data_IF_103092188301
#
_entry.id   IF_103092188301
#
_cell.length_a   1.000
_cell.length_b   1.000
_cell.length_c   1.000
_cell.angle_alpha   90.00
_cell.angle_beta   90.00
_cell.angle_gamma   90.00
#
_symmetry.space_group_name_H-M   'P 1'
#
loop_
_entity.id
_entity.type
_entity.pdbx_description
1 polymer ?
#
# COMPACT_ATOMS: atom_id res chain seq x y z
N UNK A 1 -0.23 11.15 3.04
CA UNK A 1 0.02 10.11 2.96
C UNK A 1 1.01 9.98 3.96
N UNK A 2 0.81 8.41 4.41
CA UNK A 2 1.73 8.42 5.39
C UNK A 2 3.12 7.65 5.38
N UNK A 3 4.01 7.72 5.00
CA UNK A 3 5.47 7.70 4.75
C UNK A 3 6.34 6.56 6.25
N UNK A 4 5.40 7.27 6.99
CA UNK A 4 6.03 6.86 8.29
C UNK A 4 5.65 5.06 8.47
N UNK A 5 4.31 4.71 7.86
CA UNK A 5 4.06 3.27 7.60
C UNK A 5 5.42 2.20 6.70
N UNK A 6 6.21 2.66 6.19
CA UNK A 6 6.81 1.75 4.78
C UNK A 6 6.09 1.20 3.55
N UNK A 7 4.79 1.00 3.71
CA UNK A 7 4.33 0.14 3.29
C UNK A 7 3.67 1.27 2.04
N UNK A 8 3.51 2.15 2.29
CA UNK A 8 3.21 3.68 1.03
C UNK A 8 4.37 4.10 0.24
N UNK A 9 5.70 3.39 0.50
CA UNK A 9 7.08 3.93 -0.15
C UNK A 9 7.22 2.86 -1.27
N UNK A 10 6.58 1.99 -1.64
CA UNK A 10 6.41 0.83 -2.24
C UNK A 10 5.59 1.58 -3.36
N UNK A 11 4.98 2.65 -3.45
CA UNK A 11 3.78 3.10 -4.44
C UNK A 11 4.83 4.09 -5.60
N UNK A 12 6.03 4.69 -4.61
CA UNK A 12 7.18 5.28 -5.59
C UNK A 12 7.78 4.70 -6.20
N UNK A 13 8.16 3.21 -6.06
CA UNK A 13 9.10 2.05 -6.93
C UNK A 13 8.44 1.42 -7.58
N UNK A 14 7.30 0.81 -7.53
CA UNK A 14 6.80 -0.57 -8.07
C UNK A 14 6.74 -0.38 -9.77
N UNK A 15 7.00 1.19 -9.94
CA UNK A 15 6.67 0.66 -11.60
C UNK A 15 8.06 1.86 -12.41
N UNK A 16 8.96 1.83 -11.38
CA UNK A 16 10.77 2.22 -11.86
C UNK A 16 11.66 1.41 -11.99
N UNK A 17 11.16 -0.16 -12.38
CA UNK A 17 11.90 -1.21 -12.21
C UNK A 17 12.59 -1.51 -11.30
N UNK A 18 12.70 -0.81 -10.12
CA UNK A 18 13.32 -1.26 -9.01
C UNK A 18 12.50 -2.31 -8.29
N UNK A 19 13.44 -2.75 -7.50
CA UNK A 19 12.27 -4.67 -6.56
C UNK A 19 12.69 -4.56 -5.54
N UNK A 20 11.56 -5.06 -4.70
CA UNK A 20 11.58 -5.44 -3.59
C UNK A 20 10.75 -6.34 -3.45
N UNK A 21 11.05 -7.33 -2.30
CA UNK A 21 10.07 -8.25 -2.77
C UNK A 21 11.18 -9.97 -1.42
N UNK A 22 10.08 -10.60 -1.12
CA UNK A 22 10.68 -12.06 -0.49
C UNK A 22 11.66 -13.13 -1.05
N UNK A 23 12.62 -13.64 -0.64
CA UNK A 23 13.85 -14.37 -1.46
C UNK A 23 12.51 -16.26 -1.02
N UNK A 24 13.27 -16.74 -1.79
CA UNK A 24 12.97 -18.16 -2.16
C UNK A 24 12.91 -18.81 -0.56
N UNK A 25 13.77 -18.41 0.72
CA UNK A 25 13.74 -18.74 1.72
C UNK A 25 12.78 -18.51 2.45
N UNK A 26 11.39 -17.65 1.95
CA UNK A 26 10.04 -17.53 2.33
C UNK A 26 10.58 -16.30 3.74
N UNK A 27 11.83 -15.71 4.00
CA UNK A 27 11.81 -15.42 5.14
C UNK A 27 13.04 -13.90 4.73
N UNK A 28 13.89 -13.90 4.10
CA UNK A 28 14.80 -12.73 3.72
C UNK A 28 14.44 -11.81 2.51
N UNK A 29 14.42 -10.96 2.83
CA UNK A 29 14.56 -9.51 1.21
C UNK A 29 15.19 -9.25 0.58
N UNK A 30 14.62 -9.68 -0.73
CA UNK A 30 15.91 -8.61 -2.31
C UNK A 30 15.21 -7.88 -2.60
N UNK A 31 16.10 -6.70 -2.19
CA UNK A 31 15.96 -5.20 -2.59
C UNK A 31 16.66 -4.56 -3.56
N UNK A 32 16.59 -3.88 -4.32
CA UNK A 32 17.72 -2.93 -5.33
C UNK A 32 16.97 -1.66 -5.24
N UNK A 33 16.53 -1.18 -4.29
CA UNK A 33 16.24 0.37 -4.00
C UNK A 33 17.01 1.40 -4.16
N UNK A 34 18.18 0.65 -4.29
CA UNK A 34 19.84 1.99 -4.42
C UNK A 34 20.80 1.93 -5.17
N UNK A 35 20.02 0.39 -6.62
CA UNK A 35 20.59 0.76 -7.58
C UNK A 35 21.16 2.14 -8.33
N UNK A 36 22.34 1.73 -9.03
CA UNK A 36 22.65 3.25 -9.92
C UNK A 36 23.07 2.73 -11.30
N UNK A 37 22.35 1.45 -11.94
CA UNK A 37 22.39 0.88 -13.11
C UNK A 37 21.13 0.56 -14.14
N UNK A 38 20.09 1.39 -13.16
CA UNK A 38 18.90 1.34 -13.95
C UNK A 38 18.68 2.11 -14.74
N UNK A 39 17.39 2.53 -15.38
CA UNK A 39 17.19 3.59 -16.35
C UNK A 39 16.27 4.38 -14.83
N UNK A 40 15.51 3.94 -14.20
CA UNK A 40 15.44 5.23 -13.25
C UNK A 40 16.43 4.79 -11.72
N UNK A 41 17.20 5.26 -11.35
CA UNK A 41 18.20 4.96 -10.34
C UNK A 41 17.41 5.11 -8.98
N UNK A 42 17.80 4.58 -7.99
CA UNK A 42 17.39 4.54 -6.33
C UNK A 42 17.71 5.94 -6.04
N UNK A 43 18.55 6.74 -6.46
CA UNK A 43 18.88 8.02 -6.37
C UNK A 43 17.65 9.05 -6.80
N UNK A 44 17.52 8.78 -8.14
CA UNK A 44 16.61 9.41 -8.52
C UNK A 44 14.67 9.67 -7.98
N UNK A 45 14.36 8.25 -7.63
CA UNK A 45 13.25 8.08 -6.71
C UNK A 45 13.26 8.55 -5.51
N UNK A 46 15.05 8.24 -4.62
CA UNK A 46 14.73 9.28 -3.39
C UNK A 46 15.53 11.21 -3.62
N UNK A 47 15.74 11.66 -4.71
CA UNK A 47 15.16 13.15 -4.78
C UNK A 47 13.49 13.45 -4.91
N UNK A 48 12.87 12.82 -5.83
CA UNK A 48 11.34 12.58 -5.92
C UNK A 48 11.08 12.85 -4.89
N UNK A 49 11.13 11.79 -3.86
CA UNK A 49 10.25 11.76 -2.88
C UNK A 49 10.92 12.80 -1.74
N UNK A 50 12.35 13.39 -1.39
CA UNK A 50 12.39 14.61 -0.73
C UNK A 50 11.72 15.68 -1.57
N UNK A 51 11.51 15.94 -2.93
CA UNK A 51 10.99 17.41 -3.37
C UNK A 51 9.26 17.19 -3.30
N UNK A 52 8.49 15.73 -3.21
CA UNK A 52 7.38 15.63 -2.92
C UNK A 52 7.18 16.35 -1.19
N UNK A 53 8.31 15.34 -0.17
CA UNK A 53 8.05 16.08 1.13
C UNK A 53 8.34 17.62 1.71
N UNK A 54 9.09 18.19 0.49
CA UNK A 54 9.41 19.68 1.03
C UNK A 54 8.27 20.42 0.10
N UNK A 55 7.17 19.74 -0.59
CA UNK A 55 5.80 20.53 -1.14
C UNK A 55 5.10 21.00 0.28
N UNK A 56 4.97 22.07 -0.19
CA UNK A 56 3.85 22.67 0.77
C UNK A 56 2.28 22.23 0.88
N UNK A 57 1.99 21.37 -0.07
CA UNK A 57 0.49 20.95 0.00
C UNK A 57 0.64 19.64 0.30
N UNK A 58 1.97 18.99 0.56
CA UNK A 58 2.28 17.78 1.29
C UNK A 58 2.17 17.62 2.69
N UNK A 59 1.53 17.07 3.38
CA UNK A 59 1.66 16.21 4.51
C UNK A 59 1.94 14.94 4.46
N UNK A 60 2.89 14.40 5.38
CA UNK A 60 3.24 13.15 6.15
C UNK A 60 2.50 13.27 7.06
N UNK A 61 1.35 12.19 7.53
CA UNK A 61 0.47 12.06 8.67
C UNK A 61 0.00 10.77 8.34
N UNK A 62 -0.38 9.78 9.56
CA UNK A 62 -1.57 9.12 9.76
C UNK A 62 -2.75 9.35 10.42
N UNK A 63 -3.13 10.54 10.53
CA UNK A 63 -4.16 11.64 11.00
C UNK A 63 -4.54 12.35 10.03
N UNK A 64 -4.94 11.30 8.75
CA UNK A 64 -5.60 12.47 7.69
C UNK A 64 -7.09 12.68 7.90
N UNK A 65 -7.72 11.76 8.55
CA UNK A 65 -9.53 12.07 9.19
C UNK A 65 -9.54 12.81 9.75
N UNK A 66 -8.23 13.21 11.03
CA UNK A 66 -8.11 14.17 12.00
C UNK A 66 -7.99 15.58 10.80
N UNK A 67 -7.49 15.20 9.90
CA UNK A 67 -7.03 16.74 9.04
C UNK A 67 -7.91 17.15 8.37
N UNK A 68 -8.75 15.93 7.34
CA UNK A 68 -10.06 16.26 7.03
C UNK A 68 -11.02 16.84 7.51
N UNK A 69 -11.35 16.45 9.14
CA UNK A 69 -11.96 17.42 10.03
C UNK A 69 -11.79 18.77 10.19
N UNK A 70 -10.52 19.06 10.15
CA UNK A 70 -10.23 20.02 10.38
C UNK A 70 -9.95 21.09 8.99
N UNK A 71 -10.17 21.06 7.51
CA UNK A 71 -10.23 21.40 6.44
C UNK A 71 -8.80 21.53 5.85
N UNK A 72 -7.89 20.87 6.81
CA UNK A 72 -6.15 20.92 6.32
C UNK A 72 -5.86 19.96 5.49
N UNK A 73 -6.52 18.54 4.98
CA UNK A 73 -6.19 17.24 4.13
C UNK A 73 -7.43 17.73 2.95
N UNK A 74 -7.25 17.80 1.69
CA UNK A 74 -8.12 17.58 1.03
C UNK A 74 -8.33 16.37 0.42
N UNK A 75 -7.46 15.60 0.04
CA UNK A 75 -7.00 14.17 -0.45
C UNK A 75 -6.08 13.59 0.83
N UNK A 76 -6.27 12.36 0.72
CA UNK A 76 -5.34 11.32 1.47
C UNK A 76 -5.48 10.18 0.22
N UNK A 77 -4.03 9.74 0.17
CA UNK A 77 -3.87 7.85 0.29
C UNK A 77 -4.18 7.18 0.97
N UNK A 78 -5.08 6.56 0.82
CA UNK A 78 -5.46 4.81 2.02
C UNK A 78 -6.26 4.27 1.05
N UNK A 79 -6.90 3.22 1.55
CA UNK A 79 -7.64 2.04 1.38
C UNK A 79 -9.13 1.90 1.66
N UNK A 80 -9.73 0.97 1.10
CA UNK A 80 -11.04 1.01 0.88
C UNK A 80 -11.62 1.03 2.41
N UNK A 81 -10.87 0.50 3.62
CA UNK A 81 -11.44 0.51 5.08
C UNK A 81 -11.66 1.99 5.75
N UNK A 82 -11.20 3.03 4.72
CA UNK A 82 -11.80 4.79 5.07
C UNK A 82 -12.64 5.06 4.30
N UNK A 83 -13.14 4.23 3.24
CA UNK A 83 -14.19 4.82 2.61
C UNK A 83 -15.50 5.68 2.95
N UNK A 84 -16.12 4.94 3.51
CA UNK A 84 -17.32 4.94 4.81
C UNK A 84 -17.11 6.57 5.37
N UNK A 85 -15.57 6.35 6.27
CA UNK A 85 -15.29 7.25 7.28
C UNK A 85 -15.36 8.95 6.16
N UNK A 86 -14.61 8.76 4.90
CA UNK A 86 -14.16 10.18 4.15
C UNK A 86 -16.03 9.93 3.27
N UNK A 87 -16.30 9.45 3.24
CA UNK A 87 -17.36 9.38 2.72
C UNK A 87 -18.82 10.23 3.29
N UNK A 88 -18.90 9.68 4.65
CA UNK A 88 -19.92 10.24 5.41
C UNK A 88 -19.18 11.46 6.02
N UNK A 89 -17.55 12.34 5.73
CA UNK A 89 -17.65 13.47 5.47
C UNK A 89 -17.62 14.96 4.30
N UNK A 90 -17.74 14.20 3.61
CA UNK A 90 -17.60 14.99 2.27
C UNK A 90 -18.81 14.68 1.43
N UNK A 91 -20.14 14.03 1.60
CA UNK A 91 -21.42 13.59 1.32
C UNK A 91 -21.13 13.60 -0.59
N UNK A 92 -21.62 14.23 -1.03
CA UNK A 92 -21.52 13.94 -2.55
C UNK A 92 -20.50 14.81 -3.23
N UNK A 93 -19.39 15.34 -2.50
CA UNK A 93 -18.12 15.97 -2.84
C UNK A 93 -16.77 14.40 -2.95
N UNK A 94 -17.81 13.53 -1.57
CA UNK A 94 -16.93 12.10 -2.16
C UNK A 94 -16.04 12.01 -3.41
N UNK A 95 -15.04 11.38 -3.65
CA UNK A 95 -14.63 11.01 -4.77
C UNK A 95 -12.79 9.49 -4.56
N UNK A 96 -13.34 8.78 -5.15
CA UNK A 96 -12.00 8.05 -5.15
C UNK A 96 -11.62 7.91 -6.94
N UNK A 97 -9.98 7.38 -6.77
CA UNK A 97 -9.48 7.10 -8.32
C UNK A 97 -8.35 6.47 -7.80
N UNK A 98 -7.91 5.86 -9.04
CA UNK A 98 -6.22 5.31 -8.53
C UNK A 98 -5.31 6.27 -8.38
N UNK A 99 -4.06 5.62 -7.86
CA UNK A 99 -3.15 6.46 -7.49
C UNK A 99 -2.36 7.56 -8.54
N UNK A 100 -2.10 8.83 -8.49
CA UNK A 100 -1.92 9.22 -9.76
C UNK A 100 -0.35 8.81 -10.11
N UNK A 101 0.50 9.65 -11.08
CA UNK A 101 1.10 9.70 -11.63
C UNK A 101 2.42 10.71 -10.51
N UNK A 102 3.39 10.57 -10.82
CA UNK A 102 4.85 11.09 -10.21
C UNK A 102 5.82 11.44 -10.99
N UNK A 103 6.55 12.83 -11.05
CA UNK A 103 7.84 12.95 -11.83
C UNK A 103 8.78 12.01 -10.88
N UNK A 104 9.92 11.23 -11.65
CA UNK A 104 10.71 10.66 -11.80
C UNK A 104 12.17 10.94 -12.66
N UNK A 105 12.98 11.91 -12.08
CA UNK A 105 13.96 12.69 -13.48
C UNK A 105 13.35 12.36 -14.71
N UNK A 106 12.63 13.84 -14.79
CA UNK A 106 11.75 13.67 -16.08
C UNK A 106 11.10 12.80 -16.27
N UNK A 107 10.91 11.64 -15.93
CA UNK A 107 10.19 10.61 -16.61
C UNK A 107 8.40 10.74 -15.41
N UNK A 108 7.23 10.61 -15.97
CA UNK A 108 5.98 10.13 -15.51
C UNK A 108 5.91 9.25 -15.16
N UNK A 109 5.98 8.49 -13.63
CA UNK A 109 5.72 7.34 -13.45
C UNK A 109 4.61 6.92 -12.54
N UNK A 110 3.42 6.01 -13.01
CA UNK A 110 2.54 5.57 -12.35
C UNK A 110 2.52 4.75 -10.58
N UNK A 111 2.39 5.59 -10.11
CA UNK A 111 2.56 4.80 -8.50
C UNK A 111 1.97 3.69 -8.64
N UNK A 112 2.36 2.43 -7.54
CA UNK A 112 1.56 1.59 -7.22
C UNK A 112 1.50 1.01 -6.13
N UNK A 113 0.69 0.05 -5.50
CA UNK A 113 0.40 -0.40 -4.52
C UNK A 113 0.64 -1.72 -4.48
N UNK A 114 0.55 -2.28 -3.36
CA UNK A 114 0.53 -3.82 -2.69
C UNK A 114 -1.19 -4.01 -2.79
N UNK A 115 -1.36 -5.16 -3.20
CA UNK A 115 -2.64 -5.72 -3.13
C UNK A 115 -2.25 -6.74 -2.22
N UNK A 116 -3.49 -7.40 -0.87
CA UNK A 116 -3.61 -8.77 -0.47
C UNK A 116 -5.17 -9.28 -0.80
N UNK A 117 -4.99 -10.48 0.32
CA UNK A 117 -6.54 -11.06 0.50
C UNK A 117 -6.95 -11.35 1.85
N UNK A 118 -7.94 -11.16 2.59
CA UNK A 118 -8.26 -11.62 3.78
C UNK A 118 -8.84 -12.76 3.31
N UNK A 119 -7.97 -13.70 4.29
CA UNK A 119 -8.01 -15.19 4.17
C UNK A 119 -8.82 -15.92 5.39
N UNK A 120 -9.12 -17.12 5.40
CA UNK A 120 -9.76 -18.40 6.57
C UNK A 120 -9.06 -19.07 6.29
N UNK A 121 -8.36 -19.42 7.54
CA UNK A 121 -7.51 -20.86 7.44
C UNK A 121 -8.08 -21.57 8.44
N UNK A 122 -8.56 -22.84 8.46
CA UNK A 122 -8.71 -23.91 9.78
C UNK A 122 -7.54 -24.21 10.08
N UNK A 123 -7.89 -24.33 11.36
CA UNK A 123 -6.22 -25.08 12.16
C UNK A 123 -6.48 -26.38 12.09
N UNK A 124 -5.22 -26.59 12.01
CA UNK A 124 -5.05 -28.17 11.06
C UNK A 124 -4.90 -29.08 12.86
N UNK A 125 -5.03 -28.58 13.86
CA UNK A 125 -4.67 -29.34 15.29
C UNK A 125 -6.77 -29.28 15.64
N UNK A 126 -7.35 -28.37 15.31
CA UNK A 126 -8.50 -28.51 15.69
C UNK A 126 -9.74 -29.75 15.76
N UNK A 127 -10.30 -29.98 16.59
CA UNK A 127 -11.20 -31.19 17.29
C UNK A 127 -12.27 -31.40 16.39
N UNK A 128 -12.79 -29.77 15.80
CA UNK A 128 -13.74 -30.37 14.96
C UNK A 128 -13.86 -29.44 13.59
N UNK A 129 -12.85 -29.86 12.92
CA UNK A 129 -12.02 -29.51 11.57
C UNK A 129 -13.30 -29.10 10.62
N UNK A 130 -14.25 -30.34 10.19
CA UNK A 130 -15.34 -30.47 9.18
C UNK A 130 -16.14 -28.74 9.83
N UNK A 131 -16.63 -28.84 10.56
CA UNK A 131 -17.56 -27.70 11.29
C UNK A 131 -16.96 -26.73 10.77
N UNK A 132 -15.74 -25.95 11.37
CA UNK A 132 -14.26 -25.49 10.96
C UNK A 132 -14.80 -24.84 9.39
N UNK A 133 -14.62 -25.96 8.10
CA UNK A 133 -14.34 -25.49 7.38
C UNK A 133 -15.68 -25.30 6.65
N UNK A 134 -17.02 -25.70 6.88
CA UNK A 134 -18.33 -25.18 6.48
C UNK A 134 -17.95 -24.15 6.91
N UNK A 135 -18.07 -23.44 8.57
CA UNK A 135 -18.09 -22.17 8.85
C UNK A 135 -17.29 -21.27 8.26
N UNK A 136 -16.14 -21.95 7.33
CA UNK A 136 -15.26 -20.65 6.85
C UNK A 136 -15.98 -20.68 5.30
N UNK A 137 -16.56 -21.37 5.19
CA UNK A 137 -16.89 -21.55 3.43
C UNK A 137 -18.56 -20.17 3.75
N UNK A 138 -18.79 -20.78 4.35
CA UNK A 138 -20.09 -20.21 4.78
C UNK A 138 -19.70 -18.62 4.92
N UNK A 139 -18.71 -17.93 5.77
CA UNK A 139 -18.67 -16.93 6.09
C UNK A 139 -18.11 -16.04 4.66
N UNK A 140 -17.54 -16.99 3.83
CA UNK A 140 -16.80 -16.58 2.46
C UNK A 140 -17.72 -17.02 1.01
N UNK A 141 -18.77 -17.43 1.31
CA UNK A 141 -19.92 -17.43 0.29
C UNK A 141 -20.35 -16.16 -0.27
N UNK A 142 -21.04 -16.40 -1.48
CA UNK A 142 -21.09 -15.11 -2.27
C UNK A 142 -22.11 -14.14 -1.49
N UNK A 143 -23.75 -14.83 -0.82
CA UNK A 143 -24.12 -14.25 0.03
C UNK A 143 -23.78 -13.31 0.80
N UNK A 144 -22.60 -13.66 1.90
CA UNK A 144 -21.83 -13.33 2.79
C UNK A 144 -21.35 -12.70 2.41
N UNK A 145 -20.26 -12.15 1.14
CA UNK A 145 -19.73 -11.31 0.73
C UNK A 145 -19.88 -9.84 0.37
N UNK A 146 -21.47 -10.50 -0.49
CA UNK A 146 -22.58 -9.09 -0.80
C UNK A 146 -23.14 -8.47 0.52
N UNK A 147 -23.24 -9.08 1.60
CA UNK A 147 -23.57 -8.58 2.97
C UNK A 147 -22.63 -7.74 3.49
N UNK A 148 -21.08 -8.30 3.31
CA UNK A 148 -19.98 -7.71 3.59
C UNK A 148 -19.86 -6.23 2.95
N UNK A 149 -20.27 -6.32 2.00
CA UNK A 149 -19.88 -5.48 0.81
C UNK A 149 -20.88 -3.94 1.51
N UNK A 150 -22.15 -4.63 1.52
CA UNK A 150 -23.35 -3.60 1.70
C UNK A 150 -22.84 -2.78 3.58
N UNK A 151 -22.36 -3.69 4.27
CA UNK A 151 -22.55 -3.52 5.70
C UNK A 151 -21.08 -2.44 5.61
N UNK A 152 -19.82 -2.99 4.95
CA UNK A 152 -18.63 -2.27 5.41
C UNK A 152 -17.74 -1.97 4.23
N UNK A 153 -18.09 -2.09 2.85
CA UNK A 153 -17.63 -1.56 2.13
C UNK A 153 -16.41 -2.67 1.33
N UNK A 154 -16.61 -3.66 1.78
CA UNK A 154 -15.13 -4.15 1.74
C UNK A 154 -15.74 -4.79 0.15
N UNK A 155 -14.99 -4.46 -0.65
CA UNK A 155 -14.80 -5.36 -2.90
C UNK A 155 -14.56 -7.05 -2.29
N UNK A 156 -15.92 -7.77 -2.72
CA UNK A 156 -15.93 -9.06 -2.86
C UNK A 156 -14.99 -9.70 -3.86
N UNK A 157 -13.88 -10.84 -3.21
CA UNK A 157 -13.03 -11.81 -3.43
C UNK A 157 -13.82 -12.61 -4.69
N UNK A 158 -15.47 -13.04 -4.84
CA UNK A 158 -15.99 -13.85 -4.86
C UNK A 158 -16.58 -13.19 -6.44
N UNK A 159 -16.29 -13.79 -7.25
CA UNK A 159 -16.49 -13.50 -9.00
C UNK A 159 -18.42 -12.91 -8.91
N UNK A 160 -18.98 -13.23 -8.95
CA UNK A 160 -20.76 -12.98 -8.81
C UNK A 160 -20.91 -11.89 -7.89
N UNK A 161 -20.48 -11.62 -7.08
CA UNK A 161 -20.82 -10.82 -5.92
C UNK A 161 -19.79 -9.44 -6.29
N UNK A 162 -18.97 -9.65 -6.98
CA UNK A 162 -18.01 -8.76 -7.48
C UNK A 162 -18.93 -7.84 -8.92
N UNK A 163 -19.77 -8.74 -9.47
CA UNK A 163 -20.46 -8.22 -10.26
C UNK A 163 -21.64 -7.38 -10.47
N UNK A 164 -21.97 -7.02 -9.02
CA UNK A 164 -23.66 -6.64 -8.25
C UNK A 164 -23.26 -5.14 -9.04
N UNK A 165 -24.51 -4.77 -8.66
CA UNK A 165 -24.21 -3.54 -9.45
C UNK A 165 -24.58 -2.42 -8.20
N UNK A 166 -24.01 -2.93 -7.01
CA UNK A 166 -23.81 -1.87 -5.68
C UNK A 166 -22.47 -1.59 -5.99
N UNK A 167 -21.34 -2.65 -6.36
CA UNK A 167 -20.16 -3.00 -6.25
C UNK A 167 -19.54 -1.90 -7.37
N UNK A 168 -20.51 -2.47 -8.44
CA UNK A 168 -20.22 -1.39 -9.91
C UNK A 168 -20.43 -0.18 -9.48
N UNK A 169 -21.18 0.33 -8.97
CA UNK A 169 -21.40 1.79 -8.58
C UNK A 169 -20.72 2.53 -6.90
N UNK A 170 -19.81 1.82 -6.69
CA UNK A 170 -18.60 1.98 -5.71
C UNK A 170 -17.65 2.67 -6.27
N UNK A 171 -17.08 3.53 -6.36
CA UNK A 171 -16.08 4.81 -6.66
C UNK A 171 -14.56 3.88 -6.14
N UNK A 172 -14.56 3.75 -4.55
CA UNK A 172 -13.48 3.35 -3.67
C UNK A 172 -13.16 2.06 -4.88
N UNK A 173 -14.42 0.81 -5.39
CA UNK A 173 -13.91 -0.52 -5.87
C UNK A 173 -13.46 -0.32 -7.12
N UNK A 174 -14.12 0.58 -7.99
CA UNK A 174 -13.59 1.13 -9.29
C UNK A 174 -12.32 1.78 -9.24
N UNK A 175 -11.86 2.47 -8.42
CA UNK A 175 -10.25 2.84 -8.10
C UNK A 175 -9.48 1.54 -7.84
N UNK A 176 -10.18 1.03 -6.99
CA UNK A 176 -8.94 -0.42 -6.91
C UNK A 176 -8.40 -1.50 -8.11
N UNK A 177 -9.85 -1.41 -8.87
CA UNK A 177 -9.76 -2.74 -10.48
C UNK A 177 -9.11 -1.61 -11.04
N UNK A 178 -8.93 -0.14 -11.21
CA UNK A 178 -7.74 0.01 -12.03
C UNK A 178 -6.53 0.14 -11.30
N UNK A 179 -6.78 0.78 -10.28
CA UNK A 179 -5.28 0.52 -9.51
C UNK A 179 -4.44 -0.74 -9.96
N UNK A 180 -5.07 -1.83 -9.56
CA UNK A 180 -4.67 -3.01 -9.67
C UNK A 180 -3.64 -3.46 -10.82
N UNK A 181 -4.02 -2.56 -11.88
CA UNK A 181 -2.79 -3.02 -13.20
C UNK A 181 -1.38 -2.73 -12.78
N UNK A 182 -1.27 -1.89 -11.75
CA UNK A 182 0.41 -1.46 -11.47
C UNK A 182 0.31 -1.88 -9.92
N UNK A 183 -0.76 -2.97 -9.26
CA UNK A 183 -0.39 -3.73 -7.92
C UNK A 183 0.22 -5.07 -8.16
N UNK A 184 1.08 -4.92 -6.98
CA UNK A 184 1.68 -6.68 -6.94
C UNK A 184 1.24 -7.12 -5.46
N UNK A 185 1.20 -8.67 -5.55
CA UNK A 185 0.80 -9.34 -4.19
C UNK A 185 1.98 -8.71 -3.44
N UNK A 186 1.71 -8.19 -1.96
CA UNK A 186 2.55 -8.11 -1.14
C UNK A 186 3.22 -9.74 -0.49
N UNK A 187 4.32 -9.75 -0.99
CA UNK A 187 5.69 -10.49 -0.14
C UNK A 187 6.74 -10.25 0.34
N UNK A 188 7.07 -9.93 1.64
CA UNK A 188 7.75 -9.28 2.37
C UNK A 188 8.00 -9.97 3.70
N UNK A 189 9.48 -10.08 4.00
CA UNK A 189 9.80 -10.54 5.04
C UNK A 189 10.05 -9.21 5.76
N UNK A 190 9.81 -9.41 7.59
CA UNK A 190 10.10 -8.60 8.55
C UNK A 190 10.78 -7.36 8.74
N UNK A 191 12.51 -8.07 7.94
CA UNK A 191 12.93 -6.99 8.01
C UNK A 191 12.92 -5.79 7.15
N UNK A 192 11.71 -5.65 6.42
CA UNK A 192 11.92 -4.73 5.49
C UNK A 192 11.07 -3.20 6.26
N UNK A 193 9.85 -3.69 7.31
CA UNK A 193 9.30 -2.72 7.71
C UNK A 193 10.27 -1.46 8.14
N UNK A 194 10.92 -1.59 9.31
CA UNK A 194 11.35 -0.77 10.21
C UNK A 194 12.53 0.34 9.34
N UNK A 195 13.32 -0.44 8.40
CA UNK A 195 14.15 0.15 7.22
C UNK A 195 13.21 1.02 6.39
N UNK A 196 12.34 0.86 5.69
CA UNK A 196 11.36 1.54 5.00
C UNK A 196 10.52 2.79 6.02
N UNK A 197 10.47 2.31 7.27
CA UNK A 197 9.49 3.32 7.56
C UNK A 197 10.90 4.64 7.93
N UNK A 198 11.96 4.40 8.69
CA UNK A 198 12.90 5.32 9.24
C UNK A 198 13.06 5.95 7.23
N UNK A 199 13.34 5.39 6.14
CA UNK A 199 13.86 5.57 5.07
C UNK A 199 12.44 7.07 4.68
N UNK A 200 11.03 6.65 4.26
CA UNK A 200 9.98 7.82 4.35
C UNK A 200 10.00 8.65 5.32
N UNK A 201 10.28 8.48 6.51
CA UNK A 201 10.38 9.73 7.63
C UNK A 201 11.51 10.42 7.14
N UNK A 202 12.88 9.70 6.53
CA UNK A 202 13.73 11.03 6.40
C UNK A 202 13.47 11.90 5.53
N UNK A 203 12.70 11.18 3.75
CA UNK A 203 12.47 11.77 2.76
C UNK A 203 11.50 12.75 3.33
N UNK A 204 10.42 12.84 4.20
CA UNK A 204 8.85 13.39 4.52
C UNK A 204 9.61 14.59 4.97
N UNK A 205 10.74 14.67 5.61
CA UNK A 205 11.38 15.41 7.19
C UNK A 205 12.76 16.63 6.23
N UNK A 206 12.99 15.77 4.92
CA UNK A 206 14.14 16.03 4.34
C UNK A 206 15.82 15.82 5.56
N UNK A 207 15.52 15.15 6.05
CA UNK A 207 16.43 14.68 7.60
C UNK A 207 17.61 13.82 7.04
N UNK A 208 17.66 13.59 5.74
CA UNK A 208 18.91 12.09 4.99
C UNK A 208 20.20 13.42 5.56
N UNK A 209 21.34 13.09 6.26
CA UNK A 209 22.60 13.70 6.55
C UNK A 209 23.52 12.86 5.80
N UNK A 210 24.13 13.70 4.72
CA UNK A 210 25.40 13.34 4.22
C UNK A 210 24.99 12.65 2.82
N UNK A 211 26.05 11.67 2.43
CA UNK A 211 25.68 11.12 0.97
C UNK A 211 24.33 10.43 0.58
N UNK A 212 23.47 10.85 0.16
CA UNK A 212 22.25 10.27 -0.16
C UNK A 212 22.32 8.75 -0.69
N UNK A 213 23.16 8.60 -1.54
CA UNK A 213 23.22 7.12 -2.15
C UNK A 213 23.97 6.08 -0.86
N UNK A 214 25.33 7.01 -0.23
CA UNK A 214 25.73 5.64 0.94
C UNK A 214 24.07 5.46 2.26
N UNK A 215 23.19 6.90 2.33
CA UNK A 215 22.24 6.82 3.38
C UNK A 215 20.96 4.71 2.29
N UNK A 216 20.97 5.31 1.41
CA UNK A 216 20.24 4.43 0.43
C UNK A 216 20.84 2.98 0.19
N UNK A 217 22.34 2.84 0.36
CA UNK A 217 23.11 1.38 0.56
C UNK A 217 22.78 0.61 1.76
N UNK A 218 22.96 1.64 3.06
CA UNK A 218 22.62 1.23 4.10
C UNK A 218 21.31 0.54 4.31
N UNK A 219 20.31 1.67 3.99
CA UNK A 219 19.07 1.13 4.16
C UNK A 219 18.91 -0.04 3.42
N UNK A 220 18.84 -0.45 2.10
CA UNK A 220 18.81 -1.95 1.21
C UNK A 220 19.90 -2.50 2.05
N UNK A 221 20.94 -2.97 2.12
CA UNK A 221 21.45 -3.62 3.63
C UNK A 221 20.51 -4.11 4.55
N UNK A 222 19.55 -3.06 5.02
CA UNK A 222 19.37 -3.27 6.46
C UNK A 222 17.95 -4.46 5.74
N UNK A 223 17.36 -3.54 5.41
CA UNK A 223 15.89 -4.51 4.40
C UNK A 223 16.30 -6.01 3.56
N UNK A 224 17.63 -6.33 3.26
CA UNK A 224 18.33 -7.66 2.99
C UNK A 224 19.05 -8.43 4.10
N UNK A 225 19.11 -8.02 5.40
CA UNK A 225 19.60 -8.30 6.36
C UNK A 225 18.81 -9.84 6.80
N UNK A 226 19.47 -10.94 7.13
CA UNK A 226 18.97 -11.96 7.88
C UNK A 226 18.08 -11.76 9.35
N UNK A 227 17.33 -12.26 9.24
CA UNK A 227 16.73 -11.81 10.34
C UNK A 227 17.51 -13.01 11.80
N UNK A 228 18.41 -12.30 12.25
CA UNK A 228 18.65 -12.89 13.54
C UNK A 228 17.57 -13.54 14.46
N UNK A 229 17.41 -14.78 14.39
CA UNK A 229 16.48 -15.20 15.21
C UNK A 229 17.26 -15.17 16.80
#
# INVERSE_FOLDING_TARGET
>A
MDWTAGWYLYSFYGQTGLKVGLNRDGVTNYCDWNSKNKSIKGIDVANALIKIGKNKGFENTADWLGGIKKGKVIACVSGIWDEAAIKKMYGKNYAAAKLPTYNCNGKKVQMSTYFGYKMLGVNPYSKNKEWAHKFARYISNEENQKLRFEMRGQGPSNINAGKSDEVKKSQAVQAILEQSKWSELQRLGGNFWTPASKLGTAFANDSVKGDLQKYLDKTVAQIKASVVQ
#
